data_IF_118371495676
#
_entry.id   IF_118371495676
#
_cell.length_a   1.000
_cell.length_b   1.000
_cell.length_c   1.000
_cell.angle_alpha   90.00
_cell.angle_beta   90.00
_cell.angle_gamma   90.00
#
_symmetry.space_group_name_H-M   'P 1'
#
loop_
_entity.id
_entity.type
_entity.pdbx_description
1 polymer ?
#
# COMPACT_ATOMS: atom_id res chain seq x y z
N UNK A 1 1.32 19.85 26.16
CA UNK A 1 1.89 18.93 25.42
C UNK A 1 3.14 18.90 24.76
N UNK A 2 4.64 18.46 24.64
CA UNK A 2 5.68 18.37 24.42
C UNK A 2 5.64 18.20 23.03
N UNK A 3 5.88 18.84 22.20
CA UNK A 3 5.95 18.33 21.10
C UNK A 3 8.05 17.74 20.34
N UNK A 4 7.62 16.49 20.08
CA UNK A 4 8.62 15.33 20.19
C UNK A 4 9.07 15.76 18.24
N UNK A 5 10.32 16.35 18.31
CA UNK A 5 10.88 16.51 17.30
C UNK A 5 11.53 14.89 16.91
N UNK A 6 10.93 14.17 15.55
CA UNK A 6 11.51 13.62 15.35
C UNK A 6 13.08 13.49 14.38
N UNK A 7 14.16 12.98 14.44
CA UNK A 7 14.81 12.95 13.93
C UNK A 7 14.95 12.59 12.34
N UNK A 8 16.07 12.64 11.74
CA UNK A 8 15.88 12.77 9.73
C UNK A 8 15.56 11.27 9.67
N UNK A 9 16.45 10.45 10.29
CA UNK A 9 16.22 8.98 10.04
C UNK A 9 15.03 8.86 10.49
N UNK A 10 14.24 8.99 11.73
CA UNK A 10 13.22 8.54 11.92
C UNK A 10 11.90 9.00 11.05
N UNK A 11 12.22 10.31 10.07
CA UNK A 11 11.14 10.60 9.02
C UNK A 11 11.39 9.90 8.09
N UNK A 12 12.67 9.66 7.78
CA UNK A 12 12.93 8.82 6.70
C UNK A 12 11.93 7.42 6.41
N UNK A 13 11.94 6.56 7.77
CA UNK A 13 11.88 5.35 7.91
C UNK A 13 10.10 5.37 7.93
N UNK A 14 9.53 6.69 8.43
CA UNK A 14 8.00 6.66 8.00
C UNK A 14 7.71 7.34 6.66
N UNK A 15 8.40 7.90 6.07
CA UNK A 15 7.93 8.05 4.65
C UNK A 15 8.03 6.97 3.64
N UNK A 16 9.27 6.40 4.17
CA UNK A 16 9.93 5.13 3.68
C UNK A 16 8.42 4.07 3.64
N UNK A 17 8.46 3.58 4.77
CA UNK A 17 7.01 2.69 5.39
C UNK A 17 6.07 3.23 4.82
N UNK A 18 6.11 4.52 4.97
CA UNK A 18 4.34 4.51 4.17
C UNK A 18 4.03 4.47 2.88
N UNK A 19 5.10 4.69 1.92
CA UNK A 19 5.20 4.63 0.49
C UNK A 19 5.01 2.69 0.26
N UNK A 20 6.01 2.15 0.91
CA UNK A 20 6.13 1.04 1.13
C UNK A 20 5.02 0.25 1.11
N UNK A 21 4.01 0.39 1.92
CA UNK A 21 2.27 -0.06 2.38
C UNK A 21 1.45 0.54 1.39
N UNK A 22 1.46 1.73 0.76
CA UNK A 22 0.55 2.04 -0.37
C UNK A 22 1.28 1.44 -1.69
N UNK A 23 2.17 1.35 -2.02
CA UNK A 23 2.82 0.29 -3.40
C UNK A 23 2.16 -1.09 -3.18
N UNK A 24 2.87 -1.79 -1.78
CA UNK A 24 1.98 -2.88 -1.13
C UNK A 24 0.24 -3.34 -1.56
N UNK A 25 -0.42 -1.98 -1.00
CA UNK A 25 -2.19 -1.75 -1.41
C UNK A 25 -2.41 -2.04 -2.66
N UNK A 26 -1.61 -1.08 -3.03
CA UNK A 26 -2.03 -0.98 -4.82
C UNK A 26 -2.11 -2.43 -5.67
N UNK A 27 -0.73 -2.93 -5.30
CA UNK A 27 -0.62 -4.55 -5.67
C UNK A 27 -1.85 -5.56 -5.26
N UNK A 28 -2.27 -5.50 -4.02
CA UNK A 28 -3.62 -6.13 -3.52
C UNK A 28 -4.87 -5.74 -4.40
N UNK A 29 -5.12 -4.71 -4.96
CA UNK A 29 -6.23 -4.06 -5.24
C UNK A 29 -6.29 -4.52 -6.78
N UNK A 30 -4.96 -4.46 -7.53
CA UNK A 30 -4.94 -5.19 -8.71
C UNK A 30 -5.24 -6.74 -8.63
N UNK A 31 -4.74 -7.28 -7.95
CA UNK A 31 -4.66 -9.12 -8.17
C UNK A 31 -6.29 -9.51 -7.46
N UNK A 32 -6.92 -8.35 -6.81
CA UNK A 32 -8.23 -8.71 -5.96
C UNK A 32 -9.42 -8.01 -7.66
N UNK A 33 -8.66 -7.39 -8.55
CA UNK A 33 -9.81 -6.78 -9.80
C UNK A 33 -9.47 -8.08 -10.61
N UNK A 34 -8.31 -8.53 -10.81
CA UNK A 34 -7.66 -10.08 -11.64
C UNK A 34 -9.19 -11.30 -11.07
N UNK A 35 -9.49 -11.33 -9.66
CA UNK A 35 -10.28 -12.43 -9.38
C UNK A 35 -11.25 -12.18 -9.22
N UNK A 36 -11.59 -10.45 -9.27
CA UNK A 36 -13.49 -10.37 -9.52
C UNK A 36 -13.64 -11.03 -11.27
N UNK A 37 -12.29 -10.29 -11.87
CA UNK A 37 -13.10 -10.48 -13.39
C UNK A 37 -13.18 -12.22 -14.09
N UNK A 38 -12.45 -12.72 -13.29
CA UNK A 38 -12.55 -14.20 -13.42
C UNK A 38 -13.66 -14.95 -12.60
N UNK A 39 -14.00 -14.40 -11.95
CA UNK A 39 -15.26 -14.85 -10.72
C UNK A 39 -16.59 -14.06 -11.86
N UNK A 40 -16.25 -13.19 -12.64
CA UNK A 40 -17.65 -12.49 -12.94
C UNK A 40 -17.80 -13.33 -14.61
N UNK A 41 -16.53 -13.72 -15.36
CA UNK A 41 -16.38 -14.51 -16.58
C UNK A 41 -17.61 -15.82 -16.19
N UNK A 42 -17.78 -16.46 -15.00
CA UNK A 42 -18.10 -17.50 -14.63
C UNK A 42 -19.58 -17.81 -13.82
N UNK A 43 -19.60 -16.37 -13.29
CA UNK A 43 -20.88 -16.31 -12.44
C UNK A 43 -22.27 -16.39 -12.91
N UNK A 44 -23.36 -16.98 -12.67
CA UNK A 44 -24.80 -17.28 -13.31
C UNK A 44 -25.17 -15.71 -12.49
N UNK A 45 -26.40 -15.20 -13.65
CA UNK A 45 -27.00 -13.76 -13.08
C UNK A 45 -27.99 -14.25 -11.73
N UNK A 46 -27.58 -13.27 -11.08
CA UNK A 46 -28.23 -13.35 -9.52
C UNK A 46 -27.32 -12.81 -8.47
N UNK A 47 -28.08 -12.41 -7.36
CA UNK A 47 -27.59 -11.59 -6.23
C UNK A 47 -26.13 -11.49 -5.97
N UNK A 48 -25.22 -12.64 -6.36
CA UNK A 48 -24.24 -12.70 -6.02
C UNK A 48 -23.37 -12.04 -7.00
N UNK A 49 -23.72 -12.06 -8.29
CA UNK A 49 -23.12 -11.33 -9.47
C UNK A 49 -22.95 -10.11 -9.17
N UNK A 50 -24.14 -9.21 -8.93
CA UNK A 50 -24.42 -8.05 -8.59
C UNK A 50 -23.66 -7.72 -7.49
N UNK A 51 -23.44 -8.38 -6.38
CA UNK A 51 -22.32 -7.66 -5.47
C UNK A 51 -20.86 -7.65 -5.43
N UNK A 52 -20.25 -9.31 -6.91
CA UNK A 52 -19.18 -9.05 -6.78
C UNK A 52 -18.76 -7.70 -8.40
N UNK A 53 -19.66 -7.79 -8.85
CA UNK A 53 -20.00 -6.35 -10.01
C UNK A 53 -19.27 -5.23 -9.15
N UNK A 54 -20.16 -4.77 -7.90
CA UNK A 54 -20.13 -3.49 -7.21
C UNK A 54 -18.86 -3.95 -6.54
N UNK A 55 -18.34 -4.67 -5.72
CA UNK A 55 -16.90 -5.19 -4.85
C UNK A 55 -15.45 -5.10 -6.28
N UNK A 56 -15.81 -5.39 -7.31
CA UNK A 56 -14.97 -5.26 -8.48
C UNK A 56 -14.77 -3.30 -8.93
N UNK A 57 -15.78 -2.77 -9.07
CA UNK A 57 -16.35 -1.12 -8.73
C UNK A 57 -15.63 -0.23 -7.72
N UNK A 58 -16.15 -0.76 -6.40
CA UNK A 58 -15.15 -0.26 -5.80
C UNK A 58 -13.73 -0.60 -5.32
N UNK A 59 -13.08 -1.43 -5.85
CA UNK A 59 -12.08 -1.64 -5.77
C UNK A 59 -10.87 -0.81 -6.87
N UNK A 60 -11.67 -0.98 -8.01
CA UNK A 60 -11.39 0.13 -9.28
C UNK A 60 -11.09 1.75 -8.70
N UNK A 61 -12.01 1.87 -7.69
CA UNK A 61 -11.85 3.43 -6.83
C UNK A 61 -11.26 3.13 -6.05
N UNK A 62 -10.69 2.46 -4.99
CA UNK A 62 -9.62 2.01 -4.19
C UNK A 62 -8.23 2.34 -4.49
N UNK A 63 -8.00 1.55 -6.08
CA UNK A 63 -6.90 1.41 -6.14
C UNK A 63 -6.03 2.70 -7.08
N UNK A 64 -7.74 3.75 -7.66
CA UNK A 64 -7.70 4.74 -8.11
C UNK A 64 -6.75 5.79 -6.99
N UNK A 65 -7.28 5.88 -5.73
CA UNK A 65 -7.16 6.62 -4.34
C UNK A 65 -5.63 6.26 -4.20
N UNK A 66 -5.32 5.33 -3.85
CA UNK A 66 -3.91 4.41 -3.66
C UNK A 66 -2.58 5.29 -4.38
N UNK A 67 -3.29 5.17 -6.03
CA UNK A 67 -2.35 5.31 -6.76
C UNK A 67 -2.41 7.05 -6.69
N UNK A 68 -2.99 7.94 -6.79
CA UNK A 68 -2.93 9.40 -6.06
C UNK A 68 -2.25 9.43 -4.95
N UNK A 69 -2.05 8.75 -3.98
CA UNK A 69 -1.52 8.68 -2.71
C UNK A 69 -0.36 8.42 -3.36
N UNK A 70 -0.37 7.14 -3.63
CA UNK A 70 1.53 7.16 -4.42
C UNK A 70 2.29 8.20 -4.67
N UNK A 71 1.35 9.04 -6.05
CA UNK A 71 2.05 10.02 -7.36
C UNK A 71 2.27 11.41 -5.80
N UNK A 72 1.25 11.52 -5.06
CA UNK A 72 1.52 12.70 -4.39
C UNK A 72 2.74 12.20 -3.19
N UNK A 73 2.94 11.01 -2.96
CA UNK A 73 3.77 10.79 -1.96
C UNK A 73 5.57 10.97 -2.24
N UNK A 74 5.76 10.46 -3.70
CA UNK A 74 7.09 10.54 -4.54
C UNK A 74 7.77 11.69 -4.31
N UNK A 75 7.50 12.70 -4.42
CA UNK A 75 7.73 13.67 -4.50
C UNK A 75 8.38 14.65 -2.96
N UNK A 76 7.63 13.73 -1.96
CA UNK A 76 8.35 13.94 -0.26
C UNK A 76 9.52 12.85 -0.44
N UNK A 77 9.80 12.19 -1.10
CA UNK A 77 11.00 11.12 -0.46
C UNK A 77 12.49 11.78 -0.44
N UNK A 78 13.15 10.90 0.38
CA UNK A 78 14.16 11.50 0.58
C UNK A 78 15.22 11.04 -0.45
N UNK A 79 16.53 11.31 -0.69
CA UNK A 79 16.77 10.77 -1.57
C UNK A 79 17.41 9.36 -1.97
N UNK A 80 17.69 8.66 -2.71
CA UNK A 80 17.33 7.33 -3.15
C UNK A 80 18.69 6.55 -2.25
N UNK A 81 19.77 7.13 -1.68
CA UNK A 81 20.68 6.59 -1.33
C UNK A 81 20.26 6.60 0.66
N UNK A 82 19.35 7.65 1.03
CA UNK A 82 18.65 7.46 2.29
C UNK A 82 17.42 6.60 2.28
N UNK A 83 16.56 6.19 1.14
CA UNK A 83 15.78 5.74 0.89
C UNK A 83 16.14 4.28 1.07
N UNK A 84 17.48 3.61 0.29
CA UNK A 84 17.90 2.55 0.90
C UNK A 84 18.15 2.39 2.30
N UNK A 85 18.93 3.27 3.25
CA UNK A 85 19.59 3.37 4.16
C UNK A 85 18.25 2.98 4.97
N UNK A 86 16.96 3.61 4.74
CA UNK A 86 15.53 3.33 5.44
C UNK A 86 15.11 2.34 5.58
N UNK A 87 15.23 1.21 4.13
CA UNK A 87 14.71 0.29 4.27
C UNK A 87 15.57 -0.78 4.94
N UNK A 88 17.05 -1.01 5.41
CA UNK A 88 17.51 -1.98 5.62
C UNK A 88 17.28 -1.55 7.23
N UNK A 89 17.00 -0.28 7.79
CA UNK A 89 16.69 -0.44 8.91
C UNK A 89 15.25 -1.26 9.23
N UNK A 90 14.76 -0.47 8.26
CA UNK A 90 13.18 -1.24 8.72
C UNK A 90 13.36 -2.96 8.68
N UNK A 91 13.89 -3.14 7.65
CA UNK A 91 14.11 -4.90 7.55
C UNK A 91 14.51 -5.50 9.15
N UNK A 92 16.09 -4.74 9.45
CA UNK A 92 16.30 -5.02 10.55
C UNK A 92 15.54 -5.17 11.80
N UNK A 93 14.79 -4.06 12.13
CA UNK A 93 13.60 -4.12 13.19
C UNK A 93 12.64 -5.06 12.84
N UNK A 94 11.85 -5.30 11.37
CA UNK A 94 11.14 -6.25 11.59
C UNK A 94 11.81 -7.46 11.93
N UNK A 95 12.94 -7.77 11.53
CA UNK A 95 13.62 -9.26 11.50
C UNK A 95 13.94 -9.34 13.39
N UNK A 96 14.27 -8.39 14.12
CA UNK A 96 14.28 -8.29 15.27
C UNK A 96 12.97 -9.00 16.27
N UNK A 97 11.84 -8.28 15.97
CA UNK A 97 10.37 -8.24 16.35
C UNK A 97 9.73 -10.05 16.01
N UNK A 98 10.70 -10.43 15.19
CA UNK A 98 9.92 -11.97 15.07
C UNK A 98 10.57 -12.85 16.06
N UNK A 99 11.90 -12.36 16.31
CA UNK A 99 13.07 -13.03 16.78
C UNK A 99 12.91 -12.84 18.32
N UNK A 100 12.25 -11.91 19.00
CA UNK A 100 11.96 -11.81 20.24
C UNK A 100 10.97 -11.82 20.65
#
# INVERSE_FOLDING_TARGET
>A
MDYQILTENEQDNIKVSFLLSQERDAYCHGLNLERYDAMLETLDDGDWKLRVTKLRAETAGRLAEVSSIITATLPQMPSSQRIQAAKLRLETATAAARTG
#
